data_IF_412606437571
#
_entry.id   IF_412606437571
#
_cell.length_a   1.000
_cell.length_b   1.000
_cell.length_c   1.000
_cell.angle_alpha   90.00
_cell.angle_beta   90.00
_cell.angle_gamma   90.00
#
_symmetry.space_group_name_H-M   'P 1'
#
loop_
_entity.id
_entity.type
_entity.pdbx_description
1 polymer ?
#
# COMPACT_ATOMS: atom_id res chain seq x y z
N UNK A 1 -2.56 21.06 53.28
CA UNK A 1 -2.67 19.88 53.25
C UNK A 1 -1.49 19.34 52.59
N UNK A 2 -0.70 18.45 53.25
CA UNK A 2 0.35 18.06 53.16
C UNK A 2 0.40 16.47 52.16
N UNK A 3 0.36 16.20 50.97
CA UNK A 3 0.30 15.24 50.13
C UNK A 3 1.55 14.57 50.30
N UNK A 4 2.51 14.71 51.17
CA UNK A 4 3.95 13.96 50.69
C UNK A 4 4.21 13.78 52.50
N UNK A 5 3.25 12.90 52.91
CA UNK A 5 3.71 12.83 54.38
C UNK A 5 3.50 10.79 54.84
N UNK A 6 3.53 10.42 53.73
CA UNK A 6 3.83 8.98 53.79
C UNK A 6 2.64 8.37 54.52
N UNK A 7 1.53 9.22 54.63
CA UNK A 7 -0.05 8.53 54.99
C UNK A 7 -0.96 9.09 53.84
N UNK A 8 -1.82 8.26 53.84
CA UNK A 8 -3.15 8.41 52.91
C UNK A 8 -4.13 8.76 53.53
N UNK A 9 -4.07 9.92 53.05
CA UNK A 9 -5.50 11.02 53.86
C UNK A 9 -5.97 12.14 52.81
N UNK A 10 -6.61 13.04 53.60
CA UNK A 10 -7.51 13.85 52.88
C UNK A 10 -8.12 13.31 51.69
N UNK A 11 -7.80 13.82 50.24
CA UNK A 11 -8.89 13.43 49.31
C UNK A 11 -7.72 12.29 48.27
N UNK A 12 -6.80 11.77 48.86
CA UNK A 12 -5.72 10.58 48.23
C UNK A 12 -6.44 9.68 48.41
N UNK A 13 -6.18 9.00 46.64
CA UNK A 13 -6.32 7.61 46.70
C UNK A 13 -5.72 7.02 46.81
N UNK A 14 -4.05 7.12 46.98
CA UNK A 14 -3.24 6.26 47.10
C UNK A 14 -2.14 7.06 48.15
N UNK A 15 -1.03 6.51 49.01
CA UNK A 15 -0.22 6.78 49.91
C UNK A 15 0.43 7.90 49.19
N UNK A 16 -0.12 9.47 49.30
CA UNK A 16 1.01 10.69 48.73
C UNK A 16 0.46 10.90 47.23
N UNK A 17 -0.46 9.88 46.85
CA UNK A 17 -1.19 10.06 46.02
C UNK A 17 -2.43 10.66 45.34
N UNK A 18 -2.88 10.85 43.85
CA UNK A 18 -4.27 10.88 43.48
C UNK A 18 -5.57 11.97 43.81
N UNK A 19 -6.58 11.80 44.20
CA UNK A 19 -7.71 13.07 44.09
C UNK A 19 -7.20 14.36 43.37
N UNK A 20 -8.21 15.31 44.20
CA UNK A 20 -7.79 16.78 43.07
C UNK A 20 -6.85 17.25 43.65
N UNK A 21 -6.01 17.48 45.26
CA UNK A 21 -5.20 18.18 45.47
C UNK A 21 -3.75 17.48 45.56
N UNK A 22 -3.23 16.71 45.20
CA UNK A 22 -2.25 15.60 45.00
C UNK A 22 -1.77 15.07 43.65
N UNK A 23 -0.32 15.37 43.42
CA UNK A 23 0.51 14.29 42.52
C UNK A 23 -0.36 13.23 41.86
N UNK A 24 -0.59 12.64 40.42
CA UNK A 24 -1.09 11.44 39.83
C UNK A 24 -0.61 10.83 40.29
N UNK A 25 -1.04 9.21 40.99
CA UNK A 25 -0.70 7.54 40.98
C UNK A 25 0.32 7.12 40.10
N UNK A 26 1.20 6.88 40.14
CA UNK A 26 1.99 5.92 39.11
C UNK A 26 1.08 4.13 38.79
N UNK A 27 1.36 3.11 38.26
CA UNK A 27 1.04 2.24 37.79
C UNK A 27 1.27 1.62 39.05
N UNK A 28 0.02 0.39 39.14
CA UNK A 28 -0.13 -0.27 40.26
C UNK A 28 -0.75 0.38 41.95
N UNK A 29 -0.55 1.44 42.08
CA UNK A 29 -1.45 2.15 42.72
C UNK A 29 -3.01 1.97 42.62
N UNK A 30 -3.12 2.60 43.98
CA UNK A 30 -4.87 2.63 43.84
C UNK A 30 -5.33 3.99 43.62
N UNK A 31 -6.20 3.91 43.21
CA UNK A 31 -7.64 5.30 42.49
C UNK A 31 -8.94 4.92 42.70
N UNK A 32 -10.01 5.91 42.02
CA UNK A 32 -11.17 5.94 42.47
C UNK A 32 -11.97 6.58 41.06
N UNK A 33 -10.54 7.52 40.38
CA UNK A 33 -11.38 7.77 38.96
C UNK A 33 -9.93 8.19 38.14
N UNK A 34 -10.24 7.95 36.52
CA UNK A 34 -9.13 8.28 35.79
C UNK A 34 -8.06 9.27 36.30
N UNK A 35 -8.78 10.50 36.64
CA UNK A 35 -7.79 11.63 36.66
C UNK A 35 -6.64 11.14 38.02
N UNK A 36 -6.99 10.15 38.90
CA UNK A 36 -6.14 10.28 39.87
C UNK A 36 -4.41 9.08 38.88
N UNK A 37 -4.61 8.51 38.16
CA UNK A 37 -3.86 7.80 37.98
C UNK A 37 -2.50 8.36 36.49
N UNK A 38 -1.77 8.18 36.46
CA UNK A 38 -0.39 8.95 35.33
C UNK A 38 -1.26 8.32 33.82
N UNK A 39 -1.25 7.16 34.14
CA UNK A 39 -1.92 6.25 33.07
C UNK A 39 -3.12 7.29 32.42
N UNK A 40 -3.76 7.61 33.20
CA UNK A 40 -5.24 8.39 32.99
C UNK A 40 -6.51 6.73 32.85
N UNK A 41 -6.40 6.08 33.62
CA UNK A 41 -6.84 4.68 33.67
C UNK A 41 -7.22 4.06 34.92
N UNK A 42 -8.16 4.50 35.60
CA UNK A 42 -8.41 3.57 37.02
C UNK A 42 -9.34 2.08 36.57
N UNK A 43 -8.64 1.28 36.89
CA UNK A 43 -9.53 -0.36 36.40
C UNK A 43 -9.59 -1.11 38.02
N UNK A 44 -10.49 -1.72 38.24
CA UNK A 44 -10.39 -2.40 39.78
C UNK A 44 -9.65 -1.27 40.76
N UNK A 45 -10.13 -0.10 40.78
CA UNK A 45 -9.68 0.94 41.84
C UNK A 45 -8.00 0.83 41.76
N UNK A 46 -7.35 0.35 40.58
CA UNK A 46 -5.88 0.47 40.52
C UNK A 46 -5.46 0.74 38.95
N UNK A 47 -4.47 1.44 39.27
CA UNK A 47 -3.73 2.71 37.88
C UNK A 47 -3.04 1.50 37.47
N UNK A 48 -3.66 1.60 35.90
CA UNK A 48 -3.15 0.86 34.83
C UNK A 48 -1.55 1.34 34.49
N UNK A 49 -0.62 -0.18 34.67
CA UNK A 49 0.96 -0.23 34.83
C UNK A 49 1.31 1.02 33.61
N UNK A 50 0.20 0.92 32.81
CA UNK A 50 0.83 2.15 31.48
C UNK A 50 -0.76 2.23 31.07
N UNK A 51 -0.68 3.39 30.24
CA UNK A 51 -1.86 3.46 29.51
C UNK A 51 -1.42 2.31 28.22
N UNK A 52 -2.08 1.47 28.11
CA UNK A 52 -1.56 0.70 26.94
C UNK A 52 -2.10 0.39 26.24
N UNK A 53 -2.11 0.48 24.89
CA UNK A 53 -1.88 -0.01 23.26
C UNK A 53 -3.33 -1.01 22.94
N UNK A 54 -4.50 -1.03 24.03
CA UNK A 54 -4.97 -2.68 24.11
C UNK A 54 -6.28 -2.17 25.18
N UNK A 55 -6.31 -0.80 25.54
CA UNK A 55 -6.99 -0.83 26.51
C UNK A 55 -8.23 -0.05 26.14
N UNK A 56 -8.84 0.00 24.83
CA UNK A 56 -10.41 0.74 24.51
C UNK A 56 -10.05 1.74 24.81
N UNK A 57 -9.65 2.47 25.14
CA UNK A 57 -9.52 4.02 25.63
C UNK A 57 -8.39 5.01 24.80
N UNK A 58 -8.66 5.83 23.70
CA UNK A 58 -7.93 6.45 23.37
C UNK A 58 -7.33 7.75 24.02
N UNK A 59 -5.81 7.09 24.59
CA UNK A 59 -5.04 8.10 25.55
C UNK A 59 -3.59 8.29 24.92
N UNK A 60 -2.99 9.06 25.78
CA UNK A 60 -1.30 9.16 25.57
C UNK A 60 -1.03 9.93 24.27
N UNK A 61 -0.22 8.88 23.33
CA UNK A 61 -0.22 9.33 22.19
C UNK A 61 -1.08 8.95 20.67
N UNK A 62 -2.06 7.88 21.58
CA UNK A 62 -2.77 7.33 19.76
C UNK A 62 -3.18 8.53 19.11
N UNK A 63 -3.91 8.13 18.05
CA UNK A 63 -4.45 8.59 17.19
C UNK A 63 -5.51 8.53 16.77
N UNK A 64 -6.07 6.93 17.17
CA UNK A 64 -7.45 6.87 17.58
C UNK A 64 -7.10 5.32 18.54
N UNK A 65 -8.25 4.76 18.84
CA UNK A 65 -8.58 4.14 20.28
C UNK A 65 -7.49 2.89 19.76
N UNK A 66 -6.61 2.48 20.67
CA UNK A 66 -5.66 1.46 21.33
C UNK A 66 -4.48 1.50 19.71
N UNK A 67 -4.50 2.82 18.72
CA UNK A 67 -3.27 2.84 17.81
C UNK A 67 -3.01 3.98 17.57
N UNK A 68 -1.73 3.81 16.63
CA UNK A 68 -0.90 4.88 15.98
C UNK A 68 -0.03 5.52 16.95
N UNK A 69 -0.32 6.54 16.76
CA UNK A 69 1.07 7.47 17.38
C UNK A 69 2.54 6.91 17.50
N UNK A 70 3.32 7.42 18.26
CA UNK A 70 4.54 7.08 18.27
C UNK A 70 5.06 5.68 19.07
N UNK A 71 4.17 5.58 20.25
CA UNK A 71 4.42 3.72 20.94
C UNK A 71 3.12 3.05 20.37
N UNK A 72 2.49 2.98 19.96
CA UNK A 72 1.44 1.66 19.50
C UNK A 72 1.68 2.03 18.08
N UNK A 73 0.76 0.57 17.68
CA UNK A 73 0.37 -0.24 16.37
C UNK A 73 -0.09 0.75 15.71
N UNK A 74 0.33 0.48 14.18
CA UNK A 74 -0.31 1.50 13.58
C UNK A 74 -2.02 0.95 13.25
N UNK A 75 -2.72 2.44 12.80
CA UNK A 75 -4.36 2.04 12.59
C UNK A 75 -4.19 1.99 11.45
N UNK A 76 -5.51 0.99 11.27
CA UNK A 76 -6.31 0.24 9.79
C UNK A 76 -7.05 1.77 9.64
N UNK A 77 -7.22 1.39 8.13
CA UNK A 77 -8.06 2.27 7.43
C UNK A 77 -9.70 2.39 7.96
N UNK A 78 -9.85 3.69 8.18
CA UNK A 78 -11.09 4.63 8.41
C UNK A 78 -11.31 4.96 10.35
N UNK A 79 -9.46 4.44 10.93
CA UNK A 79 -9.52 5.59 11.52
C UNK A 79 -8.93 6.62 11.90
N UNK A 80 -8.45 6.85 13.03
CA UNK A 80 -7.90 8.62 13.51
C UNK A 80 -6.56 8.43 13.52
N UNK A 81 -6.20 9.47 12.79
CA UNK A 81 -4.35 9.51 12.27
C UNK A 81 -4.01 11.08 12.42
N UNK A 82 -2.73 10.96 12.79
CA UNK A 82 -2.52 12.59 12.46
C UNK A 82 -1.56 12.29 11.69
N UNK A 83 -0.59 11.81 11.22
CA UNK A 83 0.32 11.59 9.95
C UNK A 83 0.85 10.50 9.18
N UNK A 84 1.21 10.22 8.30
CA UNK A 84 1.24 9.10 7.47
C UNK A 84 1.85 7.83 8.25
N UNK A 85 2.57 7.64 9.26
CA UNK A 85 3.03 6.89 10.11
C UNK A 85 2.30 5.98 11.00
N UNK A 86 1.08 6.78 11.40
CA UNK A 86 -0.07 6.70 11.97
C UNK A 86 -0.93 5.19 11.42
N UNK A 87 -0.85 4.98 9.90
CA UNK A 87 -1.50 4.07 9.55
C UNK A 87 -1.16 2.97 8.72
N UNK A 88 -1.49 1.91 9.02
CA UNK A 88 -0.65 1.02 7.82
C UNK A 88 -0.63 1.22 6.81
N UNK A 89 -1.41 1.85 5.93
CA UNK A 89 -1.80 1.89 4.62
C UNK A 89 -0.91 3.20 4.28
N UNK A 90 0.11 3.78 5.48
CA UNK A 90 1.06 4.73 4.84
C UNK A 90 -0.04 6.30 4.67
N UNK A 91 -1.18 6.18 4.61
CA UNK A 91 -2.21 7.08 4.23
C UNK A 91 -3.20 8.01 5.84
N UNK A 92 -2.65 9.01 6.05
CA UNK A 92 -3.38 10.03 6.39
C UNK A 92 -3.93 10.31 6.03
N UNK A 93 -5.04 10.83 5.54
CA UNK A 93 -6.34 11.75 4.89
C UNK A 93 -6.53 13.10 5.28
N UNK A 94 -7.13 13.51 4.55
CA UNK A 94 -6.62 15.15 5.12
C UNK A 94 -7.87 15.50 6.03
N UNK A 95 -8.66 14.48 5.89
CA UNK A 95 -9.99 14.48 7.46
C UNK A 95 -9.28 13.87 8.56
N UNK A 96 -8.11 13.62 8.92
CA UNK A 96 -7.55 13.39 9.93
C UNK A 96 -7.78 11.46 10.01
N UNK A 97 -8.21 10.91 9.06
CA UNK A 97 -8.50 9.55 8.80
C UNK A 97 -7.26 8.57 8.16
N UNK A 98 -7.12 7.42 8.62
CA UNK A 98 -6.40 6.15 7.79
C UNK A 98 -7.29 5.79 6.47
N UNK A 99 -6.59 6.29 5.09
CA UNK A 99 -7.37 5.98 3.99
C UNK A 99 -6.57 4.81 3.79
N UNK A 100 -7.31 4.31 2.18
CA UNK A 100 -7.24 2.53 2.02
C UNK A 100 -6.12 3.90 0.72
N UNK A 101 -5.17 2.55 0.27
CA UNK A 101 -4.30 2.91 -0.72
C UNK A 101 -4.97 2.30 -1.98
N UNK A 102 -5.66 3.68 -2.92
CA UNK A 102 -5.90 2.64 -4.62
C UNK A 102 -4.62 2.56 -4.63
N UNK A 103 -4.75 1.68 -5.52
CA UNK A 103 -3.24 0.59 -6.22
C UNK A 103 -3.77 0.60 -8.06
N UNK A 104 -3.32 1.38 -8.94
CA UNK A 104 -3.89 0.75 -10.14
C UNK A 104 -3.27 -0.58 -10.01
N UNK A 105 -3.80 -1.07 -10.66
CA UNK A 105 -4.16 -2.69 -11.63
C UNK A 105 -3.40 -2.70 -13.07
N UNK A 106 -1.81 -3.03 -13.12
CA UNK A 106 -1.46 -3.29 -14.69
C UNK A 106 -1.54 -4.41 -14.88
N UNK A 107 -1.86 -4.68 -15.86
CA UNK A 107 -2.20 -6.00 -16.88
C UNK A 107 -1.42 -5.79 -18.28
N UNK A 108 -0.27 -6.63 -18.64
CA UNK A 108 -0.26 -6.87 -19.86
C UNK A 108 -0.33 -7.94 -21.14
N UNK A 109 -0.44 -8.04 -22.33
CA UNK A 109 -1.03 -9.27 -23.11
C UNK A 109 0.08 -9.34 -24.26
N UNK A 110 1.03 -10.60 -24.39
CA UNK A 110 1.22 -10.73 -25.47
C UNK A 110 1.10 -11.69 -26.24
N UNK A 111 0.59 -11.73 -26.84
CA UNK A 111 -0.06 -13.18 -28.23
C UNK A 111 -0.07 -12.94 -29.88
N UNK A 112 -0.40 -13.97 -30.80
CA UNK A 112 -0.43 -13.75 -31.98
C UNK A 112 1.37 -13.63 -32.32
N UNK A 113 1.97 -14.60 -31.60
CA UNK A 113 2.88 -14.86 -32.12
C UNK A 113 3.61 -15.74 -33.24
N UNK A 114 4.49 -14.90 -34.15
CA UNK A 114 5.11 -16.40 -35.15
C UNK A 114 6.18 -16.36 -34.53
N UNK A 115 6.80 -15.51 -34.07
CA UNK A 115 8.31 -16.23 -33.41
C UNK A 115 8.50 -15.73 -31.85
N UNK A 116 9.37 -14.71 -31.27
CA UNK A 116 9.63 -14.42 -29.87
C UNK A 116 8.94 -12.99 -29.93
N UNK A 117 8.14 -12.69 -29.18
CA UNK A 117 7.61 -11.73 -28.32
C UNK A 117 8.35 -11.84 -26.71
N UNK A 118 8.48 -10.04 -26.75
CA UNK A 118 9.06 -10.12 -25.43
C UNK A 118 8.44 -8.41 -24.74
N UNK A 119 8.43 -8.50 -23.49
CA UNK A 119 7.85 -7.37 -22.59
C UNK A 119 9.08 -7.17 -21.37
N UNK A 120 9.24 -5.99 -21.26
CA UNK A 120 9.87 -5.20 -20.44
C UNK A 120 9.20 -4.15 -19.81
N UNK A 121 9.17 -4.46 -18.31
CA UNK A 121 8.62 -3.47 -17.39
C UNK A 121 10.03 -2.76 -16.69
N UNK A 122 9.88 -1.28 -16.47
CA UNK A 122 10.76 -0.48 -15.99
C UNK A 122 12.48 -1.22 -16.88
N UNK A 123 12.87 -1.72 -17.84
CA UNK A 123 14.39 -2.49 -17.98
C UNK A 123 14.29 -3.45 -17.95
N UNK A 124 13.47 -4.21 -16.89
CA UNK A 124 13.24 -5.87 -16.69
C UNK A 124 12.39 -6.24 -17.28
N UNK A 125 12.76 -7.58 -18.26
CA UNK A 125 12.05 -8.51 -19.05
C UNK A 125 11.06 -9.41 -17.97
N UNK A 126 9.74 -9.26 -18.17
CA UNK A 126 8.59 -9.87 -17.25
C UNK A 126 8.16 -11.33 -18.16
N UNK A 127 8.32 -11.10 -19.15
CA UNK A 127 7.54 -12.30 -20.13
C UNK A 127 8.17 -12.45 -21.84
N UNK A 128 8.65 -13.57 -21.97
CA UNK A 128 8.79 -13.54 -23.20
C UNK A 128 7.82 -15.19 -23.63
N UNK A 129 7.29 -14.69 -24.75
CA UNK A 129 6.74 -16.10 -25.12
C UNK A 129 7.21 -16.61 -26.66
N UNK A 130 7.39 -18.13 -27.11
CA UNK A 130 6.97 -17.97 -28.12
C UNK A 130 6.42 -18.47 -29.55
N UNK A 131 6.58 -18.83 -30.22
CA UNK A 131 5.55 -19.47 -31.36
C UNK A 131 4.38 -19.68 -31.15
N UNK A 132 3.28 -19.48 -31.57
CA UNK A 132 1.93 -19.75 -31.17
C UNK A 132 1.36 -19.24 -29.83
N UNK A 133 2.33 -19.40 -28.99
CA UNK A 133 2.05 -18.63 -27.36
C UNK A 133 1.21 -17.41 -27.24
N UNK A 134 0.13 -17.84 -25.82
CA UNK A 134 -0.65 -16.61 -25.54
C UNK A 134 -0.28 -15.98 -24.39
N UNK A 135 0.28 -14.99 -23.88
CA UNK A 135 0.37 -15.19 -22.32
C UNK A 135 -0.69 -15.04 -21.41
N UNK A 136 -1.48 -15.09 -21.78
CA UNK A 136 -3.20 -14.51 -21.25
C UNK A 136 -2.78 -12.81 -20.63
N UNK A 137 -3.27 -12.59 -19.58
CA UNK A 137 -3.09 -11.13 -18.66
C UNK A 137 -2.29 -11.83 -17.63
N UNK A 138 -1.20 -10.67 -17.69
CA UNK A 138 -0.16 -11.25 -16.81
C UNK A 138 -0.42 -10.04 -16.00
N UNK A 139 -0.18 -10.12 -14.76
CA UNK A 139 -0.48 -9.43 -13.81
C UNK A 139 1.09 -8.54 -13.31
N UNK A 140 1.14 -7.74 -13.24
CA UNK A 140 2.84 -6.92 -13.48
C UNK A 140 2.92 -6.15 -13.05
N UNK A 141 1.43 -5.46 -12.12
CA UNK A 141 1.84 -4.43 -11.16
C UNK A 141 2.69 -4.17 -9.86
N UNK A 142 3.87 -5.19 -9.67
CA UNK A 142 4.58 -5.42 -8.46
C UNK A 142 5.85 -4.78 -9.59
N UNK A 143 6.01 -4.36 -10.78
CA UNK A 143 6.71 -4.31 -11.46
C UNK A 143 7.04 -2.70 -11.43
N UNK A 144 6.07 -2.29 -11.38
CA UNK A 144 5.34 -1.06 -11.02
C UNK A 144 6.24 -0.15 -10.22
N UNK A 145 6.36 1.53 -10.07
CA UNK A 145 6.05 2.60 -9.23
C UNK A 145 5.79 3.75 -9.81
N UNK A 146 4.88 4.14 -8.10
CA UNK A 146 4.38 5.40 -8.32
C UNK A 146 5.18 6.86 -9.52
N UNK A 147 3.76 7.05 -10.49
CA UNK A 147 4.46 8.01 -11.66
C UNK A 147 4.40 7.14 -12.71
N UNK A 148 5.45 7.59 -13.58
CA UNK A 148 5.88 6.93 -15.23
C UNK A 148 6.69 5.91 -15.49
N UNK A 149 6.16 5.07 -15.58
CA UNK A 149 6.54 3.47 -15.86
C UNK A 149 6.49 3.02 -17.69
N UNK A 150 7.74 2.55 -17.56
CA UNK A 150 8.03 2.52 -19.13
C UNK A 150 7.77 1.04 -19.81
N UNK A 151 6.89 0.39 -20.74
CA UNK A 151 6.65 -0.98 -20.78
C UNK A 151 7.00 -0.91 -22.34
N UNK A 152 8.11 -1.89 -22.27
CA UNK A 152 9.04 -1.85 -24.01
C UNK A 152 8.69 -3.41 -24.53
N UNK A 153 8.22 -3.28 -25.49
CA UNK A 153 7.68 -4.91 -26.28
C UNK A 153 8.56 -4.85 -27.40
N UNK A 154 8.71 -6.21 -27.88
CA UNK A 154 9.69 -6.46 -28.46
C UNK A 154 9.10 -7.50 -29.46
N UNK A 155 9.21 -7.56 -30.87
CA UNK A 155 9.31 -8.53 -31.70
C UNK A 155 10.79 -8.61 -32.47
N UNK A 156 11.07 -10.35 -31.62
CA UNK A 156 12.39 -10.96 -32.90
C UNK A 156 11.63 -11.68 -33.96
N UNK A 157 12.04 -11.61 -35.01
CA UNK A 157 11.69 -12.51 -36.38
C UNK A 157 13.10 -13.61 -36.55
N UNK A 158 13.06 -15.02 -36.39
CA UNK A 158 14.09 -15.50 -36.84
C UNK A 158 13.78 -16.28 -38.07
N UNK A 159 13.11 -16.25 -39.12
CA UNK A 159 13.02 -16.21 -40.12
C UNK A 159 11.30 -16.44 -40.82
N UNK A 160 11.52 -16.06 -42.23
CA UNK A 160 10.15 -16.03 -42.96
C UNK A 160 9.32 -14.70 -42.53
N UNK A 161 8.40 -14.79 -42.23
CA UNK A 161 7.28 -13.84 -41.91
C UNK A 161 7.23 -13.37 -40.37
N UNK A 162 6.53 -12.49 -40.13
CA UNK A 162 6.70 -12.07 -38.06
C UNK A 162 4.80 -11.71 -38.34
N UNK A 163 4.17 -11.96 -36.68
CA UNK A 163 3.23 -11.12 -36.22
C UNK A 163 3.53 -10.88 -34.55
N UNK A 164 3.03 -10.01 -34.30
CA UNK A 164 2.78 -9.74 -33.59
C UNK A 164 1.20 -9.38 -32.34
N UNK A 165 1.05 -9.31 -31.30
CA UNK A 165 0.14 -8.57 -30.42
C UNK A 165 0.37 -8.04 -29.22
N UNK A 166 0.54 -7.31 -29.07
CA UNK A 166 0.62 -6.69 -27.54
C UNK A 166 -0.29 -5.89 -26.93
N UNK A 167 -0.68 -5.68 -25.55
CA UNK A 167 -1.93 -5.11 -25.13
C UNK A 167 -1.74 -4.32 -23.49
N UNK A 168 -1.79 -3.39 -22.94
CA UNK A 168 -1.62 -3.03 -21.67
C UNK A 168 -2.93 -2.59 -20.90
N UNK A 169 -3.48 -3.08 -19.91
CA UNK A 169 -4.62 -2.94 -19.40
C UNK A 169 -4.38 -2.19 -17.60
N UNK A 170 -4.98 -1.36 -17.53
CA UNK A 170 -4.74 -0.60 -16.32
C UNK A 170 -6.48 -0.16 -16.23
N UNK A 171 -6.43 -1.04 -14.54
CA UNK A 171 -7.62 -0.76 -14.18
C UNK A 171 -8.94 -1.38 -14.39
N UNK A 172 -8.93 -2.63 -15.67
CA UNK A 172 -9.81 -3.33 -16.76
C UNK A 172 -9.80 -2.68 -17.52
N UNK A 173 -9.59 -1.61 -17.80
CA UNK A 173 -9.43 -0.64 -19.48
C UNK A 173 -8.57 -1.44 -20.41
N UNK A 174 -8.38 -1.54 -21.31
CA UNK A 174 -7.19 -1.44 -22.39
C UNK A 174 -7.22 0.20 -22.30
N UNK A 175 -5.31 0.30 -22.84
CA UNK A 175 -4.67 1.39 -22.73
C UNK A 175 -3.85 1.86 -23.38
N UNK A 176 -3.31 0.70 -24.11
CA UNK A 176 -2.55 -0.10 -25.24
C UNK A 176 -2.80 -0.85 -25.78
N UNK A 177 -2.90 -0.45 -27.10
CA UNK A 177 -3.56 -2.32 -28.38
C UNK A 177 -2.65 -2.09 -29.40
N UNK A 178 -1.77 -2.76 -29.57
CA UNK A 178 -0.63 -2.81 -30.95
C UNK A 178 -0.37 -4.18 -31.64
N UNK A 179 -1.15 -4.24 -32.59
CA UNK A 179 -1.10 -5.96 -33.45
C UNK A 179 -0.94 -5.63 -34.82
N UNK A 180 -0.35 -6.63 -35.16
CA UNK A 180 0.16 -6.60 -37.06
C UNK A 180 0.47 -8.01 -37.61
N UNK A 181 -0.47 -8.51 -38.49
CA UNK A 181 -0.62 -9.98 -39.02
C UNK A 181 -1.45 -11.01 -38.40
N UNK A 182 -1.66 -12.11 -38.93
CA UNK A 182 -2.06 -13.02 -37.90
C UNK A 182 -1.59 -14.29 -38.22
N UNK A 183 -0.98 -14.58 -37.08
CA UNK A 183 -0.26 -15.95 -36.75
C UNK A 183 -1.06 -17.18 -37.89
N UNK A 184 -0.14 -18.28 -38.51
CA UNK A 184 -0.62 -18.74 -39.68
C UNK A 184 -1.44 -18.56 -40.97
N UNK A 185 -1.84 -17.38 -40.70
CA UNK A 185 -2.70 -16.42 -42.27
C UNK A 185 -1.55 -15.95 -43.16
N UNK A 186 -1.18 -14.40 -42.57
CA UNK A 186 -0.76 -13.87 -42.91
C UNK A 186 0.43 -12.74 -42.03
N UNK A 187 1.74 -12.82 -42.65
CA UNK A 187 2.67 -11.72 -41.74
C UNK A 187 2.27 -10.15 -41.66
N UNK A 188 3.10 -9.78 -40.95
CA UNK A 188 2.74 -8.43 -41.01
C UNK A 188 3.70 -7.68 -41.83
N UNK A 189 3.12 -6.57 -42.62
CA UNK A 189 3.47 -5.51 -43.52
C UNK A 189 3.50 -6.23 -45.02
N UNK A 190 2.87 -7.06 -45.39
CA UNK A 190 2.74 -8.04 -46.56
C UNK A 190 3.57 -9.07 -46.82
N UNK A 191 3.88 -9.72 -45.88
CA UNK A 191 4.53 -10.92 -45.53
C UNK A 191 5.90 -10.88 -45.88
N UNK A 192 6.85 -9.51 -45.40
CA UNK A 192 7.96 -9.09 -45.74
C UNK A 192 9.13 -10.23 -45.35
N UNK A 193 9.68 -11.00 -45.83
CA UNK A 193 10.44 -12.01 -45.59
C UNK A 193 11.88 -11.32 -45.20
N UNK A 194 12.09 -9.71 -46.25
CA UNK A 194 13.41 -9.50 -45.99
C UNK A 194 13.67 -9.42 -44.64
N UNK A 195 13.42 -9.54 -43.85
CA UNK A 195 13.37 -8.57 -41.80
C UNK A 195 13.46 -10.46 -41.37
N UNK A 196 14.53 -11.20 -41.81
CA UNK A 196 15.09 -12.05 -41.03
C UNK A 196 16.14 -12.10 -40.29
N UNK A 197 16.54 -12.50 -38.71
CA UNK A 197 17.06 -12.54 -37.79
C UNK A 197 17.56 -11.06 -37.37
N UNK A 198 15.87 -10.59 -37.00
CA UNK A 198 16.49 -9.28 -36.28
C UNK A 198 15.20 -8.89 -35.86
N UNK A 199 14.94 -7.83 -34.71
CA UNK A 199 13.95 -6.79 -33.94
C UNK A 199 13.29 -6.19 -35.49
N UNK A 200 11.82 -6.80 -35.84
CA UNK A 200 11.01 -6.11 -36.23
C UNK A 200 10.08 -5.06 -35.60
N UNK A 201 10.01 -5.28 -34.14
CA UNK A 201 9.24 -4.44 -33.43
C UNK A 201 9.53 -4.26 -32.00
N UNK A 202 10.00 -2.43 -31.66
CA UNK A 202 10.57 -2.32 -30.55
C UNK A 202 9.99 -0.99 -30.70
N UNK A 203 8.88 -0.99 -28.95
CA UNK A 203 8.36 0.26 -29.01
C UNK A 203 8.07 0.64 -27.50
N UNK A 204 8.26 1.64 -26.67
CA UNK A 204 8.11 1.55 -25.42
C UNK A 204 6.96 3.04 -25.29
N UNK A 205 5.96 2.42 -24.20
CA UNK A 205 4.83 3.18 -23.99
C UNK A 205 4.68 3.30 -22.26
N UNK A 206 5.15 4.67 -22.14
CA UNK A 206 4.86 5.73 -20.81
C UNK A 206 3.44 5.13 -20.51
N UNK A 207 3.62 4.95 -19.23
CA UNK A 207 2.26 4.60 -18.41
C UNK A 207 1.91 5.26 -17.30
N UNK A 208 1.36 6.10 -16.17
CA UNK A 208 1.17 6.74 -15.39
C UNK A 208 0.51 5.77 -14.39
N UNK A 209 1.07 5.32 -13.32
CA UNK A 209 0.79 4.66 -12.51
C UNK A 209 0.46 5.04 -10.82
N UNK A 210 -0.60 4.86 -10.50
CA UNK A 210 -0.63 5.58 -8.97
C UNK A 210 -0.89 4.12 -8.65
N UNK A 211 0.44 3.98 -7.46
CA UNK A 211 0.72 2.82 -6.43
C UNK A 211 0.22 3.09 -5.02
N UNK A 212 0.62 4.71 -5.13
CA UNK A 212 -1.14 4.65 -3.79
C UNK A 212 -1.89 6.53 -3.78
N UNK A 213 -2.90 6.74 -3.49
CA UNK A 213 -3.37 7.32 -2.97
C UNK A 213 -4.13 7.11 -2.25
N UNK A 214 -4.83 8.87 -1.58
CA UNK A 214 -6.13 8.72 -0.99
C UNK A 214 -7.43 8.16 -1.79
N UNK A 215 -7.99 7.33 -1.12
CA UNK A 215 -9.13 7.43 -2.02
C UNK A 215 -10.01 8.39 -2.17
N UNK A 216 -11.02 8.85 -3.21
CA UNK A 216 -12.05 10.13 -3.18
C UNK A 216 -12.57 9.95 -2.19
N UNK A 217 -12.94 10.91 -1.08
CA UNK A 217 -14.26 11.15 -0.79
C UNK A 217 -15.15 10.68 -1.50
N UNK A 218 -16.51 10.18 -1.40
CA UNK A 218 -17.49 9.96 -2.22
C UNK A 218 -18.71 10.44 -1.11
#
# INVERSE_FOLDING_TARGET
ILCMDQKKNQDETDVDCGGISCPKCGGMRSCKVNCDCISGICENNICAASASCQDKIKNQDETDIDCGGSKCAKCENSKGCKNNCDCISGICTNENICGDCIKDSIYIRLYNSDDALYANVNSKQVKRILYMEDSDWINVSDYTHDGVNNFNFLCWNGANTYTWGFQIRKNGNIVFNDTAGEVRVIGANNEDASKTNQYVYNKTVAVNVMKCSPKPQG
#
